data_IF_306144813943
#
_entry.id   IF_306144813943
#
_cell.length_a   1.000
_cell.length_b   1.000
_cell.length_c   1.000
_cell.angle_alpha   90.00
_cell.angle_beta   90.00
_cell.angle_gamma   90.00
#
_symmetry.space_group_name_H-M   'P 1'
#
loop_
_entity.id
_entity.type
_entity.pdbx_description
1 polymer ?
#
# COMPACT_ATOMS: atom_id res chain seq x y z
N UNK A 1 11.21 -22.66 0.09
CA UNK A 1 10.93 -21.35 0.95
C UNK A 1 10.10 -19.92 -0.61
N UNK A 2 9.19 -20.08 0.61
CA UNK A 2 8.07 -18.26 0.00
C UNK A 2 9.40 -17.11 0.23
N UNK A 3 9.12 -16.49 -0.83
CA UNK A 3 9.45 -14.77 -0.61
C UNK A 3 8.79 -14.03 -0.12
N UNK A 4 9.40 -12.81 0.99
CA UNK A 4 8.70 -11.87 1.59
C UNK A 4 7.75 -11.19 0.66
N UNK A 5 8.17 -10.86 -0.37
CA UNK A 5 7.26 -10.28 -1.49
C UNK A 5 6.01 -11.21 -2.13
N UNK A 6 6.80 -12.08 -2.42
CA UNK A 6 5.33 -13.28 -2.01
C UNK A 6 4.34 -13.60 -1.02
N UNK A 7 5.03 -13.75 -0.08
CA UNK A 7 4.17 -13.55 1.15
C UNK A 7 3.32 -12.73 1.43
N UNK A 8 3.97 -11.06 1.05
CA UNK A 8 2.43 -9.68 1.32
C UNK A 8 1.57 -10.23 -0.01
N UNK A 9 1.85 -10.29 -0.89
CA UNK A 9 0.83 -10.65 -2.21
C UNK A 9 0.11 -11.77 -1.80
N UNK A 10 0.28 -13.26 -0.96
CA UNK A 10 -0.68 -13.79 -0.83
C UNK A 10 -1.69 -13.22 0.98
N UNK A 11 -1.14 -12.18 1.30
CA UNK A 11 -2.18 -11.43 2.64
C UNK A 11 -2.84 -10.24 1.86
N UNK A 12 -2.11 -10.05 0.59
CA UNK A 12 -3.12 -9.08 0.04
C UNK A 12 -4.76 -10.00 -0.18
N UNK A 13 -4.09 -11.42 -1.52
CA UNK A 13 -4.73 -11.82 -1.99
C UNK A 13 -6.31 -12.55 -1.35
N UNK A 14 -5.28 -12.86 -0.05
CA UNK A 14 -6.44 -13.63 0.82
C UNK A 14 -7.35 -12.13 1.94
N UNK A 15 -6.69 -11.00 1.62
CA UNK A 15 -7.55 -10.30 2.84
C UNK A 15 -7.01 -10.65 4.12
N UNK A 16 -5.62 -11.08 4.55
CA UNK A 16 -5.48 -11.56 6.00
C UNK A 16 -4.62 -10.53 6.90
N UNK A 17 -5.13 -10.42 8.22
CA UNK A 17 -4.74 -9.79 9.22
C UNK A 17 -2.94 -9.92 9.14
N UNK A 18 -2.64 -9.19 10.40
CA UNK A 18 -1.06 -9.97 11.05
C UNK A 18 -0.94 -10.59 11.43
N UNK A 19 -2.29 -11.04 12.49
CA UNK A 19 -2.61 -11.93 13.28
C UNK A 19 -2.89 -13.47 12.24
N UNK A 20 -3.50 -13.37 11.42
CA UNK A 20 -4.13 -14.47 10.52
C UNK A 20 -2.68 -14.83 9.56
N UNK A 21 -1.79 -13.85 9.21
CA UNK A 21 -0.44 -14.60 8.21
C UNK A 21 0.03 -15.20 9.61
N UNK A 22 0.37 -14.90 10.66
CA UNK A 22 1.04 -15.32 11.92
C UNK A 22 0.65 -17.01 12.19
N UNK A 23 -1.20 -17.21 12.48
CA UNK A 23 -1.31 -18.04 12.59
C UNK A 23 -1.45 -18.57 11.50
N UNK A 24 -1.82 -18.78 10.00
CA UNK A 24 -1.12 -19.56 9.07
C UNK A 24 -0.05 -20.56 8.67
N UNK A 25 1.33 -19.46 9.28
CA UNK A 25 2.34 -19.09 9.09
C UNK A 25 2.71 -20.97 10.78
N UNK A 26 2.06 -20.36 11.94
CA UNK A 26 2.50 -21.44 12.74
C UNK A 26 2.19 -22.76 12.71
N UNK A 27 0.48 -22.52 12.39
CA UNK A 27 0.02 -23.85 11.66
C UNK A 27 1.30 -24.57 10.89
N UNK A 28 1.35 -23.94 9.77
CA UNK A 28 2.03 -25.13 8.61
C UNK A 28 3.13 -25.17 9.36
N UNK A 29 3.76 -24.42 10.36
CA UNK A 29 5.18 -25.13 10.98
C UNK A 29 4.95 -26.42 11.96
N UNK A 30 3.36 -26.41 12.62
CA UNK A 30 3.21 -27.63 13.02
C UNK A 30 2.87 -28.86 12.28
N UNK A 31 2.93 -28.49 11.25
CA UNK A 31 3.00 -30.06 10.25
C UNK A 31 4.19 -29.64 9.93
N UNK A 32 5.34 -29.46 10.21
CA UNK A 32 6.84 -29.66 9.44
C UNK A 32 7.05 -28.49 8.25
N UNK A 33 5.96 -27.67 8.03
CA UNK A 33 6.18 -26.94 6.36
C UNK A 33 6.85 -25.72 6.58
N UNK A 34 8.05 -24.97 6.74
CA UNK A 34 8.60 -24.30 6.69
C UNK A 34 8.52 -23.14 5.58
N UNK A 35 7.37 -22.85 5.43
CA UNK A 35 7.14 -22.78 3.64
C UNK A 35 7.19 -21.32 3.82
N UNK A 36 6.38 -20.40 4.75
CA UNK A 36 6.01 -19.13 4.87
C UNK A 36 7.15 -18.31 5.75
N UNK A 37 7.48 -16.87 5.32
CA UNK A 37 8.43 -16.22 5.89
C UNK A 37 8.35 -15.90 7.25
N UNK A 38 8.79 -15.33 8.12
CA UNK A 38 8.59 -14.80 9.35
C UNK A 38 8.09 -13.59 9.48
N UNK A 39 6.99 -12.56 10.22
CA UNK A 39 6.29 -11.81 9.30
C UNK A 39 6.80 -10.33 9.22
N UNK A 40 8.15 -10.11 10.20
CA UNK A 40 8.77 -8.89 9.84
C UNK A 40 9.23 -8.51 8.43
N UNK A 41 9.90 -10.10 7.82
CA UNK A 41 10.46 -9.39 6.82
C UNK A 41 9.05 -9.41 5.72
N UNK A 42 7.77 -9.57 5.81
CA UNK A 42 6.91 -9.14 5.14
C UNK A 42 6.83 -7.63 5.35
N UNK A 43 6.64 -7.90 7.21
CA UNK A 43 7.00 -5.76 6.87
C UNK A 43 7.64 -5.30 6.20
N UNK A 44 8.98 -5.57 6.25
CA UNK A 44 10.02 -4.88 5.52
C UNK A 44 9.38 -4.76 4.10
N UNK A 45 9.08 -5.57 3.80
CA UNK A 45 8.97 -5.70 1.92
C UNK A 45 7.30 -4.83 1.68
N UNK A 46 6.68 -4.48 2.73
CA UNK A 46 5.14 -3.47 2.53
C UNK A 46 5.67 -2.45 2.55
N UNK A 47 6.85 -2.03 3.64
CA UNK A 47 7.74 -0.70 3.70
C UNK A 47 8.28 -0.33 2.52
N UNK A 48 8.95 -1.62 1.73
CA UNK A 48 9.69 -1.04 0.53
C UNK A 48 8.47 -0.62 -0.60
N UNK A 49 7.46 -0.73 -0.49
CA UNK A 49 6.23 -0.32 -1.56
C UNK A 49 6.10 1.24 -0.70
N UNK A 50 6.19 1.90 0.25
CA UNK A 50 5.60 3.27 0.74
C UNK A 50 6.41 4.24 -0.08
N UNK A 51 6.02 5.45 -0.54
CA UNK A 51 7.05 6.52 -0.55
C UNK A 51 7.60 7.20 0.69
N UNK A 52 8.50 7.66 0.15
CA UNK A 52 9.11 8.51 1.50
C UNK A 52 8.33 8.75 2.27
N UNK A 53 8.61 8.88 3.50
CA UNK A 53 7.00 10.08 4.84
C UNK A 53 7.62 11.44 4.58
N UNK A 54 8.77 11.92 4.15
CA UNK A 54 8.59 13.16 3.56
C UNK A 54 8.01 13.65 2.46
N UNK A 55 7.23 13.24 1.91
CA UNK A 55 6.40 13.19 0.91
C UNK A 55 5.08 13.05 1.19
N UNK A 56 4.79 12.68 2.01
CA UNK A 56 3.31 12.48 2.72
C UNK A 56 2.90 13.01 3.80
N UNK A 57 1.98 14.11 3.48
CA UNK A 57 1.52 14.59 4.61
C UNK A 57 0.05 14.03 5.02
N UNK A 58 0.50 13.26 6.50
CA UNK A 58 -1.18 12.53 6.84
C UNK A 58 -1.77 14.21 8.03
N UNK A 59 -3.00 14.01 8.51
CA UNK A 59 -3.47 14.83 9.05
C UNK A 59 -5.19 13.88 9.52
N UNK A 60 -5.53 14.68 10.26
CA UNK A 60 -6.86 14.22 11.17
C UNK A 60 -7.72 14.11 9.92
N UNK A 61 -8.21 14.83 8.89
CA UNK A 61 -8.91 15.18 7.54
C UNK A 61 -8.34 14.76 6.40
N UNK A 62 -7.40 14.33 6.08
CA UNK A 62 -6.87 14.65 4.38
C UNK A 62 -5.60 13.60 5.28
N UNK A 63 -5.57 13.01 4.07
CA UNK A 63 -3.62 12.65 3.27
C UNK A 63 -3.39 12.96 2.22
N UNK A 64 -2.22 13.36 1.62
CA UNK A 64 -1.50 14.34 0.22
C UNK A 64 -0.66 13.71 0.44
N UNK A 65 -0.27 13.24 -0.72
CA UNK A 65 1.32 12.83 -1.52
C UNK A 65 1.76 13.71 -2.34
N UNK A 66 2.80 14.14 -2.39
CA UNK A 66 3.60 15.15 -3.60
C UNK A 66 3.54 14.96 -4.70
N UNK A 67 2.93 15.04 -6.21
CA UNK A 67 2.90 14.16 -6.75
C UNK A 67 3.73 13.66 -7.74
N UNK A 68 5.34 14.72 -7.92
CA UNK A 68 6.28 14.02 -8.30
C UNK A 68 6.65 12.78 -7.76
N UNK A 69 6.84 12.77 -6.20
CA UNK A 69 7.42 12.09 -5.81
C UNK A 69 6.48 10.40 -5.43
N UNK A 70 5.35 10.52 -5.95
CA UNK A 70 4.56 9.54 -6.75
C UNK A 70 4.59 8.86 -7.78
N UNK A 71 4.98 9.70 -8.72
CA UNK A 71 5.55 9.01 -10.27
C UNK A 71 6.99 8.53 -9.96
N UNK A 72 7.92 9.35 -9.44
CA UNK A 72 8.88 8.82 -9.11
C UNK A 72 9.35 7.33 -8.51
N UNK A 73 8.20 7.40 -7.30
CA UNK A 73 8.47 5.99 -6.76
C UNK A 73 7.72 4.83 -7.68
N UNK A 74 6.70 5.44 -8.42
CA UNK A 74 6.08 4.32 -9.71
C UNK A 74 7.22 3.94 -10.87
N UNK A 75 7.80 4.77 -10.90
CA UNK A 75 8.82 4.98 -12.18
C UNK A 75 9.76 4.21 -11.42
N UNK A 76 10.02 4.10 -10.13
CA UNK A 76 11.43 3.31 -9.67
C UNK A 76 10.81 1.94 -9.85
N UNK A 77 9.50 1.34 -8.71
CA UNK A 77 8.66 0.55 -9.10
C UNK A 77 8.82 -0.39 -10.44
N UNK A 78 8.27 0.10 -11.83
CA UNK A 78 8.36 -0.22 -13.34
C UNK A 78 9.35 -0.39 -13.65
N UNK A 79 10.70 0.05 -13.30
CA UNK A 79 11.76 -0.26 -13.41
C UNK A 79 12.47 -1.86 -12.84
N UNK A 80 12.08 -1.25 -11.41
CA UNK A 80 12.61 -3.07 -10.95
C UNK A 80 12.10 -3.69 -11.87
N UNK A 81 10.44 -3.70 -11.79
CA UNK A 81 9.71 -5.08 -11.76
C UNK A 81 10.21 -5.53 -13.88
N UNK A 82 10.66 -4.39 -14.46
CA UNK A 82 10.96 -4.70 -16.09
C UNK A 82 12.39 -4.62 -15.57
N UNK A 83 13.34 -5.35 -14.68
CA UNK A 83 14.86 -5.00 -14.70
C UNK A 83 15.35 -5.98 -16.06
N UNK A 84 15.01 -7.25 -15.98
CA UNK A 84 15.07 -8.00 -17.16
C UNK A 84 15.20 -7.29 -18.65
N UNK A 85 13.82 -6.18 -19.18
CA UNK A 85 13.86 -5.45 -20.11
C UNK A 85 14.89 -4.76 -19.96
N UNK A 86 15.34 -4.36 -19.00
CA UNK A 86 16.31 -3.11 -19.17
C UNK A 86 17.91 -3.16 -19.14
N UNK A 87 18.18 -4.44 -18.60
CA UNK A 87 19.67 -5.05 -18.82
C UNK A 87 19.85 -5.93 -20.01
N UNK A 88 18.74 -5.57 -21.20
CA UNK A 88 19.19 -6.22 -22.31
C UNK A 88 19.71 -4.61 -23.38
N UNK A 89 19.35 -3.84 -22.91
CA UNK A 89 19.73 -2.21 -23.75
C UNK A 89 21.08 -2.53 -23.60
N UNK A 90 21.75 -2.21 -24.51
CA UNK A 90 23.41 -1.75 -24.94
C UNK A 90 24.16 -0.47 -24.08
N UNK A 91 22.68 0.40 -23.76
CA UNK A 91 22.92 1.85 -23.51
C UNK A 91 23.13 2.04 -21.91
N UNK A 92 23.68 2.87 -21.24
CA UNK A 92 23.21 3.40 -19.86
C UNK A 92 22.31 4.02 -19.91
N UNK A 93 22.01 4.84 -20.88
CA UNK A 93 21.10 6.05 -20.75
C UNK A 93 19.73 5.55 -21.63
N UNK A 94 18.41 5.37 -21.45
CA UNK A 94 17.68 5.37 -22.21
C UNK A 94 16.33 5.66 -22.05
N UNK A 95 16.02 7.02 -22.86
CA UNK A 95 14.30 7.60 -22.60
C UNK A 95 13.23 6.99 -22.72
N UNK A 96 12.46 6.83 -21.40
CA UNK A 96 11.34 6.32 -21.42
C UNK A 96 10.22 7.55 -21.56
N UNK A 97 8.91 6.99 -22.01
CA UNK A 97 7.86 8.05 -21.48
C UNK A 97 6.86 7.10 -20.71
N UNK A 98 6.40 7.51 -19.36
CA UNK A 98 5.21 6.58 -18.91
C UNK A 98 3.78 7.37 -19.27
N UNK A 99 3.25 6.93 -19.94
CA UNK A 99 1.63 7.39 -19.79
C UNK A 99 1.07 7.18 -18.86
N UNK A 100 0.23 7.76 -18.23
CA UNK A 100 -0.73 7.81 -16.90
C UNK A 100 -1.93 8.64 -17.19
N UNK A 101 -3.16 8.14 -16.63
CA UNK A 101 -4.40 8.55 -16.63
C UNK A 101 -4.55 8.77 -14.97
N UNK A 102 -5.18 10.30 -14.70
CA UNK A 102 -5.61 10.48 -12.96
C UNK A 102 -7.21 11.12 -13.50
N UNK A 103 -7.80 11.10 -11.82
CA UNK A 103 -9.13 11.40 -11.41
C UNK A 103 -9.21 11.81 -10.52
N UNK A 104 -10.47 11.69 -9.97
CA UNK A 104 -11.27 12.27 -8.91
C UNK A 104 -12.76 11.77 -8.95
N UNK A 105 -13.11 11.08 -7.32
CA UNK A 105 -14.11 10.64 -7.34
C UNK A 105 -14.80 10.90 -5.89
N UNK A 106 -16.28 11.04 -5.19
CA UNK A 106 -16.18 11.70 -4.24
C UNK A 106 -17.44 10.71 -3.51
N UNK A 107 -17.39 10.57 -2.40
CA UNK A 107 -18.81 8.64 -2.43
C UNK A 107 -19.17 10.00 -0.51
N UNK A 108 -20.02 9.32 -0.20
CA UNK A 108 -21.09 10.05 0.88
C UNK A 108 -21.16 8.33 1.83
N UNK A 109 -22.37 8.56 2.65
CA UNK A 109 -22.38 7.71 3.87
C UNK A 109 -20.83 6.25 3.93
N UNK A 110 -19.91 7.12 4.72
CA UNK A 110 -19.39 6.71 5.74
C UNK A 110 -19.58 6.25 6.42
N UNK A 111 -18.78 5.08 7.25
CA UNK A 111 -19.14 4.81 8.65
C UNK A 111 -18.36 5.88 9.37
N UNK A 112 -19.52 6.84 10.47
CA UNK A 112 -18.82 7.97 11.25
C UNK A 112 -18.06 7.60 12.38
N UNK A 113 -17.02 7.33 12.56
CA UNK A 113 -16.47 7.47 14.14
C UNK A 113 -16.57 8.62 15.08
N UNK A 114 -17.37 8.02 16.30
CA UNK A 114 -17.21 8.92 17.64
C UNK A 114 -16.00 10.08 18.02
N UNK A 115 -15.46 10.17 17.13
CA UNK A 115 -14.23 11.66 17.16
C UNK A 115 -14.35 12.67 17.26
N UNK A 116 -14.00 13.39 18.25
CA UNK A 116 -14.77 14.66 18.33
C UNK A 116 -13.66 15.61 16.87
N UNK A 117 -14.60 15.84 16.08
CA UNK A 117 -14.11 17.10 15.14
C UNK A 117 -15.08 18.09 14.83
N UNK A 118 -14.38 19.53 14.34
CA UNK A 118 -15.09 20.38 14.52
C UNK A 118 -16.00 20.59 13.58
N UNK A 119 -17.03 21.31 13.91
CA UNK A 119 -18.04 21.54 13.16
C UNK A 119 -18.70 21.89 11.64
N UNK A 120 -17.06 22.29 11.33
CA UNK A 120 -16.96 22.44 10.29
C UNK A 120 -16.61 21.39 9.10
N UNK A 121 -16.12 20.08 10.00
CA UNK A 121 -15.86 18.93 8.68
C UNK A 121 -17.02 18.02 9.18
N UNK A 122 -16.78 16.93 8.29
CA UNK A 122 -17.42 16.02 7.85
C UNK A 122 -16.27 14.44 7.66
N UNK A 123 -16.94 13.44 8.30
CA UNK A 123 -16.36 11.94 8.34
C UNK A 123 -17.07 11.45 7.52
N UNK A 124 -18.25 11.24 7.02
CA UNK A 124 -19.18 10.45 6.56
C UNK A 124 -19.10 11.05 4.82
N UNK A 125 -18.02 11.67 4.45
CA UNK A 125 -17.73 11.79 2.93
C UNK A 125 -16.38 11.49 2.57
N UNK A 126 -15.89 10.86 1.54
CA UNK A 126 -14.20 10.58 1.24
C UNK A 126 -14.21 10.98 0.21
N UNK A 127 -13.30 11.91 -0.45
CA UNK A 127 -13.09 12.42 -1.68
C UNK A 127 -11.59 11.57 -2.36
N UNK A 128 -11.33 11.15 -3.48
CA UNK A 128 -10.02 10.31 -3.80
C UNK A 128 -9.92 11.05 -4.62
N UNK A 129 -8.28 11.31 -4.86
CA UNK A 129 -7.56 11.81 -6.39
C UNK A 129 -6.79 10.43 -6.47
N UNK A 130 -7.18 9.62 -7.60
CA UNK A 130 -6.04 8.23 -8.22
C UNK A 130 -5.63 8.77 -9.57
N UNK A 131 -4.27 8.02 -9.51
CA UNK A 131 -3.77 7.90 -10.58
C UNK A 131 -3.20 6.29 -10.56
N UNK A 132 -2.87 6.03 -12.31
CA UNK A 132 -3.07 5.02 -12.64
C UNK A 132 -1.86 5.41 -13.71
N UNK A 133 -0.82 4.42 -13.76
CA UNK A 133 0.53 4.07 -14.53
C UNK A 133 -0.23 3.30 -15.88
N UNK A 134 -0.28 3.79 -16.96
CA UNK A 134 -0.99 3.16 -18.16
C UNK A 134 0.42 2.48 -18.72
N UNK A 135 0.74 2.86 -20.38
CA UNK A 135 2.30 2.35 -20.76
C UNK A 135 3.74 3.06 -20.27
N UNK A 136 4.56 1.94 -20.13
CA UNK A 136 5.77 2.62 -20.32
C UNK A 136 6.55 2.51 -21.69
N UNK A 137 6.76 3.17 -22.20
CA UNK A 137 7.11 3.43 -23.84
C UNK A 137 8.79 3.67 -23.65
N UNK A 138 9.55 3.27 -24.59
CA UNK A 138 10.76 3.26 -24.88
C UNK A 138 10.70 3.72 -26.47
N UNK A 139 11.22 4.48 -26.87
CA UNK A 139 10.73 4.53 -28.41
C UNK A 139 9.58 4.84 -29.12
N UNK A 140 9.70 3.32 -29.52
CA UNK A 140 8.74 2.64 -30.12
C UNK A 140 8.04 1.37 -29.73
N UNK A 141 8.69 0.64 -28.41
CA UNK A 141 8.42 -0.44 -28.20
C UNK A 141 7.68 -0.23 -26.95
N UNK A 142 6.96 -1.01 -26.22
CA UNK A 142 5.76 -0.94 -24.97
C UNK A 142 6.31 -1.93 -24.20
N UNK A 143 7.21 -1.32 -23.14
CA UNK A 143 8.25 -2.73 -21.93
C UNK A 143 7.30 -2.87 -20.79
N UNK A 144 6.38 -2.07 -20.49
CA UNK A 144 4.63 -1.97 -20.10
C UNK A 144 3.82 -1.59 -19.72
N UNK A 145 2.74 -2.29 -20.27
CA UNK A 145 1.45 -1.89 -19.79
C UNK A 145 0.55 -2.51 -18.46
N UNK A 146 -0.14 -1.71 -18.30
CA UNK A 146 -1.32 -1.96 -17.37
C UNK A 146 -2.13 -3.45 -18.46
N UNK A 147 -2.65 -4.13 -18.30
CA UNK A 147 -3.74 -5.02 -19.10
C UNK A 147 -4.48 -4.74 -18.74
N UNK A 148 -5.21 -4.36 -17.65
CA UNK A 148 -6.19 -4.37 -16.46
C UNK A 148 -6.58 -2.64 -16.18
N UNK A 149 -6.65 -1.92 -17.54
CA UNK A 149 -6.75 -0.40 -17.70
C UNK A 149 -7.39 0.05 -16.52
N UNK A 150 -8.74 -0.61 -15.60
CA UNK A 150 -9.23 -0.23 -14.67
C UNK A 150 -8.76 -0.69 -13.12
N UNK A 151 -8.39 -0.95 -13.25
CA UNK A 151 -7.22 -1.29 -11.32
C UNK A 151 -6.46 -0.43 -11.41
N UNK A 152 -7.05 0.60 -9.90
CA UNK A 152 -6.22 1.54 -9.77
C UNK A 152 -5.25 0.92 -8.52
N UNK A 153 -4.08 0.80 -8.81
CA UNK A 153 -2.23 0.75 -7.85
C UNK A 153 -3.03 1.39 -6.64
N UNK A 154 -3.47 2.78 -6.98
CA UNK A 154 -3.42 3.87 -5.47
C UNK A 154 -4.40 3.77 -5.01
N UNK A 155 -5.89 3.15 -5.20
CA UNK A 155 -6.63 2.97 -4.44
C UNK A 155 -6.73 1.55 -3.02
N UNK A 156 -5.50 0.60 -3.29
CA UNK A 156 -5.22 0.12 -2.35
C UNK A 156 -4.28 0.55 -1.38
N UNK A 157 -3.26 1.56 -1.62
CA UNK A 157 -2.43 2.42 -0.84
C UNK A 157 -3.65 3.55 0.10
N UNK A 158 -4.49 3.99 0.04
CA UNK A 158 -5.52 4.72 0.62
C UNK A 158 -6.29 3.92 1.39
N UNK A 159 -7.16 2.60 0.87
CA UNK A 159 -7.34 1.67 1.72
C UNK A 159 -7.05 0.69 2.65
N UNK A 160 -5.19 0.61 2.47
CA UNK A 160 -4.40 0.07 3.48
C UNK A 160 -4.13 1.02 4.58
N UNK A 161 -3.88 2.28 4.65
CA UNK A 161 -3.91 3.53 5.41
C UNK A 161 -4.86 3.29 6.56
N UNK A 162 -6.46 3.00 5.71
CA UNK A 162 -7.62 3.09 6.75
C UNK A 162 -7.86 1.75 7.13
N UNK A 163 -7.11 0.78 6.91
CA UNK A 163 -7.05 -0.48 7.67
C UNK A 163 -6.08 -0.70 9.03
N UNK A 164 -4.65 0.63 8.50
CA UNK A 164 -3.69 0.34 9.80
C UNK A 164 -4.08 1.07 11.05
N UNK A 165 -4.61 1.97 10.78
CA UNK A 165 -5.59 2.75 11.74
C UNK A 165 -6.28 1.96 12.50
N UNK A 166 -7.05 1.41 11.89
CA UNK A 166 -8.28 0.66 12.79
C UNK A 166 -7.15 -0.76 13.56
N UNK A 167 -6.14 -1.39 13.25
CA UNK A 167 -5.52 -2.19 14.03
C UNK A 167 -4.74 -1.43 15.08
N UNK A 168 -4.25 -0.20 14.91
CA UNK A 168 -3.27 0.68 16.22
C UNK A 168 -4.54 0.89 17.22
N UNK A 169 -5.78 1.53 17.04
CA UNK A 169 -7.00 1.66 17.84
C UNK A 169 -7.11 0.39 19.02
N UNK A 170 -7.25 -1.16 18.29
CA UNK A 170 -7.39 -2.28 18.99
C UNK A 170 -6.48 -2.76 20.14
N UNK A 171 -4.91 -2.15 19.51
CA UNK A 171 -3.70 -1.98 20.50
C UNK A 171 -3.82 -1.62 21.70
N UNK A 172 -4.35 -0.55 21.61
CA UNK A 172 -4.63 0.59 22.64
C UNK A 172 -5.05 0.26 23.85
N UNK A 173 -6.05 -0.57 23.90
CA UNK A 173 -7.55 -1.20 24.81
C UNK A 173 -7.09 -1.80 25.74
N UNK A 174 -5.82 -2.18 26.00
CA UNK A 174 -5.62 -3.47 27.22
C UNK A 174 -4.46 -2.81 28.12
N UNK A 175 -5.09 -1.36 29.05
CA UNK A 175 -4.23 -1.38 30.16
C UNK A 175 -5.36 -0.72 31.16
N UNK A 176 -5.69 -1.93 31.47
CA UNK A 176 -6.93 -1.95 32.75
C UNK A 176 -6.76 -0.86 33.80
N UNK A 177 -7.58 -0.08 34.63
CA UNK A 177 -7.97 0.11 35.72
C UNK A 177 -7.39 -0.79 36.75
N UNK A 178 -6.89 0.11 38.17
CA UNK A 178 -6.77 -0.05 39.12
C UNK A 178 -7.02 1.01 40.33
N UNK A 179 -8.31 1.02 40.97
CA UNK A 179 -8.82 1.58 41.84
C UNK A 179 -7.63 1.50 42.92
N UNK A 180 -7.15 2.54 43.30
CA UNK A 180 -6.35 2.50 45.03
C UNK A 180 -7.63 2.66 45.76
N UNK A 181 -7.99 2.60 47.14
CA UNK A 181 -8.39 3.05 48.40
C UNK A 181 -7.16 3.50 48.53
N UNK A 182 -7.66 4.91 49.64
CA UNK A 182 -7.29 5.75 51.04
C UNK A 182 -7.84 7.18 51.10
#
# INVERSE_FOLDING_TARGET
MMTADAALALMLDLGLSANGYKDLRDNGREYGCNIYPPYYQVQESKQRCYPSEEYVVVSDFHTEIRLQALFDHICMWLCCMQEDVFRRFPSHEVRCKLLSKWGCDGNSEHSCYKQKIPEEKSNDCLFCVSLVPLPLVLETAVIYCNLEKSKTIVHDVLQTCQAEFHQRDVSGDQRGSGKGPE
#
